data_IF_715968949606
#
_entry.id   IF_715968949606
#
_cell.length_a   1.000
_cell.length_b   1.000
_cell.length_c   1.000
_cell.angle_alpha   90.00
_cell.angle_beta   90.00
_cell.angle_gamma   90.00
#
_symmetry.space_group_name_H-M   'P 1'
#
loop_
_entity.id
_entity.type
_entity.pdbx_description
1 polymer ?
#
# COMPACT_ATOMS: atom_id res chain seq x y z
N UNK A 1 8.56 15.57 -20.31
CA UNK A 1 8.17 15.45 -18.74
C UNK A 1 7.46 16.96 -18.06
N UNK A 2 6.35 16.97 -17.78
CA UNK A 2 5.60 18.07 -17.09
C UNK A 2 5.83 17.79 -15.76
N UNK A 3 6.02 18.61 -14.92
CA UNK A 3 6.47 18.87 -13.78
C UNK A 3 5.27 18.09 -12.92
N UNK A 4 4.06 17.84 -13.06
CA UNK A 4 2.98 17.00 -12.55
C UNK A 4 3.61 15.27 -12.87
N UNK A 5 4.14 15.44 -13.53
CA UNK A 5 4.52 14.03 -14.64
C UNK A 5 5.60 13.43 -13.70
N UNK A 6 7.01 14.43 -13.07
CA UNK A 6 8.15 14.40 -12.05
C UNK A 6 7.19 13.91 -10.61
N UNK A 7 6.42 14.68 -10.34
CA UNK A 7 6.00 14.91 -9.08
C UNK A 7 5.37 13.31 -8.50
N UNK A 8 4.51 12.87 -9.61
CA UNK A 8 3.94 11.42 -9.45
C UNK A 8 4.54 9.83 -9.26
N UNK A 9 6.07 10.61 -10.27
CA UNK A 9 7.11 9.27 -10.35
C UNK A 9 7.62 9.54 -8.90
N UNK A 10 7.69 10.42 -8.28
CA UNK A 10 8.73 10.50 -6.54
C UNK A 10 7.54 9.90 -5.97
N UNK A 11 6.15 9.83 -5.90
CA UNK A 11 5.56 9.91 -4.97
C UNK A 11 5.74 7.90 -4.73
N UNK A 12 5.27 7.24 -5.95
CA UNK A 12 4.97 6.38 -6.96
C UNK A 12 6.33 5.13 -6.05
N UNK A 13 7.77 6.27 -5.96
CA UNK A 13 9.25 5.62 -5.61
C UNK A 13 9.47 5.50 -3.94
N UNK A 14 8.10 6.45 -3.82
CA UNK A 14 8.40 6.61 -2.24
C UNK A 14 7.57 5.37 -1.65
N UNK A 15 6.26 4.91 -2.52
CA UNK A 15 5.57 4.30 -1.79
C UNK A 15 6.14 2.39 -1.87
N UNK A 16 6.77 2.71 -3.20
CA UNK A 16 7.54 1.26 -3.72
C UNK A 16 8.29 0.95 -2.46
N UNK A 17 9.31 1.97 -1.94
CA UNK A 17 10.52 2.25 -1.12
C UNK A 17 10.16 1.76 0.17
N UNK A 18 8.64 2.57 0.79
CA UNK A 18 8.15 2.17 2.15
C UNK A 18 7.35 0.34 2.04
N UNK A 19 7.12 -0.24 1.36
CA UNK A 19 5.89 -1.77 0.97
C UNK A 19 8.04 -2.37 1.47
N UNK A 20 8.61 -1.97 0.35
CA UNK A 20 10.15 -3.47 0.27
C UNK A 20 10.54 -3.52 1.72
N UNK A 21 10.67 -2.28 2.72
CA UNK A 21 11.10 -2.01 3.88
C UNK A 21 10.21 -2.50 4.89
N UNK A 22 9.20 -2.56 4.65
CA UNK A 22 8.11 -3.25 5.55
C UNK A 22 8.15 -4.71 5.83
N UNK A 23 8.37 -5.03 4.27
CA UNK A 23 8.56 -6.96 3.45
C UNK A 23 10.16 -7.27 4.38
N UNK A 24 10.66 -6.37 3.74
CA UNK A 24 11.86 -7.00 4.77
C UNK A 24 12.17 -7.25 6.11
N UNK A 25 11.84 -5.99 7.05
CA UNK A 25 11.26 -5.84 7.97
C UNK A 25 10.54 -7.60 8.68
N UNK A 26 9.14 -7.39 8.04
CA UNK A 26 9.01 -8.91 8.22
C UNK A 26 9.50 -10.10 7.81
N UNK A 27 10.24 -10.02 6.98
CA UNK A 27 11.58 -10.97 6.28
C UNK A 27 12.45 -11.79 7.39
N UNK A 28 13.38 -10.52 7.82
CA UNK A 28 14.04 -10.60 9.01
C UNK A 28 13.56 -11.06 10.58
N UNK A 29 12.21 -10.91 10.65
CA UNK A 29 11.35 -10.99 12.10
C UNK A 29 11.29 -12.28 11.63
N UNK A 30 10.55 -12.62 10.98
CA UNK A 30 10.45 -14.17 10.97
C UNK A 30 11.65 -15.27 10.38
N UNK A 31 12.99 -14.50 10.27
CA UNK A 31 14.28 -15.43 10.55
C UNK A 31 14.47 -15.28 11.52
N UNK A 32 13.98 -13.77 12.12
CA UNK A 32 15.07 -14.49 14.02
C UNK A 32 16.41 -13.97 13.38
N UNK A 33 16.41 -12.30 12.65
CA UNK A 33 17.30 -11.61 13.01
C UNK A 33 17.12 -10.05 13.26
N UNK A 34 17.24 -10.03 15.00
CA UNK A 34 17.14 -8.80 14.99
C UNK A 34 17.41 -7.36 14.24
N UNK A 35 18.62 -7.01 14.11
CA UNK A 35 19.52 -6.43 13.87
C UNK A 35 18.76 -5.56 12.56
N UNK A 36 18.24 -6.53 11.53
CA UNK A 36 18.29 -6.44 10.37
C UNK A 36 16.37 -6.04 10.44
N UNK A 37 15.50 -6.86 11.31
CA UNK A 37 14.11 -5.78 11.37
C UNK A 37 14.03 -4.83 12.06
N UNK A 38 14.75 -4.77 12.91
CA UNK A 38 15.11 -3.20 13.85
C UNK A 38 15.08 -2.01 12.50
N UNK A 39 16.45 -2.44 11.56
CA UNK A 39 16.84 -1.35 10.67
C UNK A 39 15.63 -1.10 9.67
N UNK A 40 14.92 -1.64 9.04
CA UNK A 40 13.83 -1.90 8.08
C UNK A 40 12.54 -1.82 9.28
N UNK A 41 11.98 -2.20 10.13
CA UNK A 41 11.25 -1.07 11.16
C UNK A 41 11.17 -0.25 11.00
N UNK A 42 12.30 0.68 11.45
CA UNK A 42 12.61 2.24 11.47
C UNK A 42 12.60 2.87 10.40
N UNK A 43 12.97 2.09 8.68
CA UNK A 43 13.33 2.92 7.63
C UNK A 43 11.93 3.35 7.87
N UNK A 44 10.78 2.12 7.41
CA UNK A 44 9.36 2.02 7.04
C UNK A 44 8.59 3.10 8.18
N UNK A 45 8.94 2.94 9.41
CA UNK A 45 8.17 3.88 10.08
C UNK A 45 8.56 5.62 9.76
N UNK A 46 9.41 5.62 9.56
CA UNK A 46 10.05 7.00 8.93
C UNK A 46 9.38 7.03 7.14
N UNK A 47 9.53 6.46 6.80
CA UNK A 47 9.46 6.82 5.51
C UNK A 47 7.35 6.69 5.84
N UNK A 48 6.94 6.13 6.59
CA UNK A 48 5.38 6.69 6.43
C UNK A 48 4.95 7.91 7.14
N UNK A 49 6.00 8.34 7.93
CA UNK A 49 5.49 9.51 8.96
C UNK A 49 5.86 10.39 7.62
N UNK A 50 6.95 10.41 6.37
CA UNK A 50 7.20 11.14 5.42
C UNK A 50 6.07 11.22 4.57
N UNK A 51 5.96 10.37 4.12
CA UNK A 51 4.29 10.11 3.22
C UNK A 51 3.05 10.39 4.41
N UNK A 52 2.59 10.64 5.51
CA UNK A 52 1.54 11.28 5.71
C UNK A 52 2.01 12.59 5.89
N UNK A 53 2.89 13.57 5.99
CA UNK A 53 3.10 14.62 5.80
C UNK A 53 3.26 15.28 4.66
N UNK A 54 3.62 14.57 3.21
CA UNK A 54 3.34 14.74 1.82
C UNK A 54 1.66 14.97 1.61
N UNK A 55 1.18 14.08 2.01
CA UNK A 55 -0.28 13.78 1.71
C UNK A 55 -1.35 14.11 2.77
N UNK A 56 -0.91 15.42 3.77
CA UNK A 56 -1.32 15.59 4.76
C UNK A 56 -2.70 16.64 4.07
N UNK A 57 -2.78 17.15 2.96
CA UNK A 57 -3.21 17.96 2.77
C UNK A 57 -4.79 17.33 1.90
N UNK A 58 -4.92 16.53 1.66
CA UNK A 58 -5.58 14.99 1.26
C UNK A 58 -6.34 14.54 2.16
N UNK A 59 -8.11 14.76 2.72
CA UNK A 59 -8.89 13.95 3.69
C UNK A 59 -8.62 12.73 4.14
N UNK A 60 -9.30 11.86 2.98
CA UNK A 60 -9.15 10.27 2.48
C UNK A 60 -7.81 10.16 3.08
N UNK A 61 -6.47 10.55 2.11
CA UNK A 61 -5.36 9.92 2.41
C UNK A 61 -4.87 10.56 4.08
N UNK A 62 -5.02 11.34 4.47
CA UNK A 62 -4.69 11.94 6.00
C UNK A 62 -5.00 10.81 7.13
N UNK A 63 -6.18 10.58 6.82
CA UNK A 63 -6.95 9.55 8.04
C UNK A 63 -6.52 8.09 7.54
N UNK A 64 -6.06 8.11 6.11
CA UNK A 64 -5.63 6.46 5.88
C UNK A 64 -4.04 6.26 6.23
N UNK A 65 -3.52 6.76 5.93
CA UNK A 65 -2.04 7.04 6.51
C UNK A 65 -1.68 7.45 8.06
N UNK A 66 -2.45 8.05 8.70
CA UNK A 66 -2.31 8.07 9.89
C UNK A 66 -2.77 6.78 10.98
N UNK A 67 -3.49 6.07 10.55
CA UNK A 67 -4.25 4.79 10.71
C UNK A 67 -2.71 3.76 10.43
N UNK A 68 -2.28 4.05 9.11
CA UNK A 68 -1.40 3.01 9.03
C UNK A 68 0.13 3.38 8.96
N UNK A 69 0.31 4.22 9.98
CA UNK A 69 1.18 5.18 10.67
C UNK A 69 1.21 3.97 12.27
N UNK A 70 -0.15 4.73 12.46
CA UNK A 70 -0.50 3.62 14.01
C UNK A 70 -0.79 2.47 14.20
N UNK A 71 -0.48 1.53 12.45
CA UNK A 71 -0.72 0.36 12.51
C UNK A 71 0.67 -0.23 13.13
N UNK A 72 1.99 0.39 11.79
CA UNK A 72 3.31 0.64 11.39
C UNK A 72 3.68 -0.15 13.07
N UNK A 73 3.42 1.35 13.44
CA UNK A 73 4.14 1.62 15.25
C UNK A 73 3.53 0.44 16.32
N UNK A 74 2.29 0.11 16.06
CA UNK A 74 2.01 -0.92 16.86
C UNK A 74 2.82 -2.45 16.44
N UNK A 75 2.89 -2.62 15.33
CA UNK A 75 3.66 -4.33 15.04
C UNK A 75 5.03 -4.24 14.69
N UNK A 76 5.41 -2.56 14.85
CA UNK A 76 7.05 -2.54 15.15
C UNK A 76 7.13 -2.81 16.75
N UNK A 77 6.26 -2.17 17.63
CA UNK A 77 6.47 -2.11 19.07
C UNK A 77 6.35 -3.67 19.50
N UNK A 78 4.93 -4.19 18.85
CA UNK A 78 4.89 -5.77 19.13
C UNK A 78 6.49 -6.44 18.72
N UNK A 79 6.98 -6.51 17.49
CA UNK A 79 8.15 -7.17 17.35
C UNK A 79 9.10 -6.50 18.43
N UNK A 80 9.81 -5.69 18.49
CA UNK A 80 10.45 -5.65 19.39
C UNK A 80 10.70 -6.11 20.73
N UNK A 81 8.99 -6.49 21.38
CA UNK A 81 8.37 -7.26 22.63
C UNK A 81 9.22 -8.53 22.30
N UNK A 82 8.91 -9.19 21.33
CA UNK A 82 8.99 -10.42 20.72
C UNK A 82 10.50 -11.02 20.24
N UNK A 83 11.47 -9.95 19.92
CA UNK A 83 12.70 -10.08 19.90
C UNK A 83 13.42 -10.46 20.85
N UNK A 84 12.85 -9.15 21.49
CA UNK A 84 13.36 -8.96 23.04
C UNK A 84 13.72 -9.80 24.01
N UNK A 85 12.50 -10.45 24.56
CA UNK A 85 12.06 -10.73 25.67
C UNK A 85 10.86 -12.38 25.27
N UNK A 86 10.31 -12.62 24.13
CA UNK A 86 9.56 -13.86 24.33
C UNK A 86 10.57 -14.67 24.19
N UNK A 87 10.36 -15.82 24.97
CA UNK A 87 10.81 -17.27 24.99
C UNK A 87 10.54 -18.06 24.08
N UNK A 88 11.79 -18.64 23.27
CA UNK A 88 11.75 -18.85 22.19
C UNK A 88 11.30 -20.59 22.42
N UNK A 89 10.10 -20.96 21.06
CA UNK A 89 9.83 -22.50 21.34
C UNK A 89 9.59 -22.26 19.64
N UNK A 90 10.42 -22.01 18.85
CA UNK A 90 10.24 -22.00 17.43
C UNK A 90 11.61 -22.92 17.14
N UNK A 91 10.97 -24.07 15.88
CA UNK A 91 11.99 -24.92 15.32
C UNK A 91 13.07 -24.16 14.65
N UNK A 92 12.56 -22.62 14.19
CA UNK A 92 14.09 -21.90 13.39
C UNK A 92 15.07 -21.25 14.49
N UNK A 93 16.53 -21.45 14.06
CA UNK A 93 17.33 -21.13 15.16
C UNK A 93 18.59 -20.34 14.19
N UNK A 94 18.06 -19.41 13.05
CA UNK A 94 18.72 -18.55 12.48
C UNK A 94 19.90 -17.33 13.04
N UNK A 95 18.87 -17.41 13.74
CA UNK A 95 19.27 -15.70 14.63
C UNK A 95 19.68 -16.22 16.19
N UNK A 96 19.86 -14.94 17.01
CA UNK A 96 20.05 -14.84 18.17
C UNK A 96 19.22 -14.46 19.18
N UNK A 97 17.63 -14.77 18.69
CA UNK A 97 16.62 -14.53 19.35
C UNK A 97 16.41 -15.51 20.70
N UNK A 98 15.98 -14.91 21.96
CA UNK A 98 15.32 -13.88 22.21
C UNK A 98 17.13 -13.30 22.86
N UNK A 99 17.27 -11.45 21.86
CA UNK A 99 18.89 -10.66 22.38
C UNK A 99 18.58 -10.48 23.55
N UNK A 100 17.78 -10.95 24.47
CA UNK A 100 18.67 -10.94 25.82
C UNK A 100 17.59 -11.82 26.83
N UNK A 101 17.79 -11.85 27.93
CA UNK A 101 16.84 -13.09 28.62
C UNK A 101 15.20 -12.83 28.37
N UNK A 102 14.81 -13.87 28.91
CA UNK A 102 13.45 -13.85 28.72
C UNK A 102 12.51 -13.71 30.12
N UNK A 103 11.64 -12.47 29.19
CA UNK A 103 10.88 -11.46 30.36
C UNK A 103 9.57 -11.25 30.36
N UNK A 104 8.95 -12.18 30.92
CA UNK A 104 7.33 -12.10 30.12
C UNK A 104 6.40 -10.77 30.44
N UNK A 105 6.82 -10.28 31.44
CA UNK A 105 6.45 -9.14 32.23
C UNK A 105 6.72 -7.84 31.05
N UNK A 106 7.96 -7.70 30.64
CA UNK A 106 8.49 -6.96 29.98
C UNK A 106 7.81 -7.35 28.42
N UNK A 107 7.53 -8.45 28.13
CA UNK A 107 6.87 -8.53 26.76
C UNK A 107 5.39 -8.39 26.46
N UNK A 108 4.73 -8.40 27.52
CA UNK A 108 3.43 -8.27 27.88
C UNK A 108 3.34 -6.60 27.73
N UNK A 109 4.22 -5.68 28.52
CA UNK A 109 3.94 -4.43 27.76
C UNK A 109 4.03 -3.62 26.97
N UNK A 110 5.15 -4.33 25.84
CA UNK A 110 4.93 -4.22 24.47
C UNK A 110 3.97 -4.47 23.72
N UNK A 111 3.56 -6.13 24.05
CA UNK A 111 2.32 -6.19 23.30
C UNK A 111 0.75 -5.65 23.64
N UNK A 112 0.82 -5.00 25.19
CA UNK A 112 -0.52 -3.93 25.47
C UNK A 112 -0.10 -2.37 25.02
N UNK A 113 1.45 -2.06 24.88
CA UNK A 113 1.33 -1.11 23.89
C UNK A 113 1.15 -1.22 22.27
N UNK A 114 1.25 -2.32 21.68
CA UNK A 114 1.13 -2.37 20.35
C UNK A 114 -0.95 -2.67 20.23
N UNK A 115 -1.53 -3.36 21.25
CA UNK A 115 -2.46 -3.27 21.18
C UNK A 115 -3.33 -2.06 20.82
N UNK A 116 -3.09 -1.36 21.90
CA UNK A 116 -3.07 0.20 22.37
C UNK A 116 -3.36 1.07 20.89
N UNK A 117 -1.66 0.75 20.12
CA UNK A 117 -1.71 1.81 18.95
C UNK A 117 -2.83 0.55 17.68
N UNK A 118 -2.85 -0.57 17.48
CA UNK A 118 -3.99 -0.97 16.92
C UNK A 118 -5.34 -0.62 16.57
N UNK A 119 -5.47 -0.46 18.42
CA UNK A 119 -7.01 -0.06 18.46
C UNK A 119 -7.05 1.79 17.93
N UNK A 120 -6.21 2.76 18.11
CA UNK A 120 -5.70 3.88 17.57
C UNK A 120 -5.94 3.77 16.15
N UNK A 121 -5.20 3.02 15.02
CA UNK A 121 -5.26 2.70 14.01
C UNK A 121 -6.77 2.87 13.57
N UNK A 122 -7.41 1.46 13.99
CA UNK A 122 -8.72 1.39 13.88
C UNK A 122 -9.78 2.09 14.57
N UNK A 123 -9.62 2.41 15.38
CA UNK A 123 -10.35 4.22 15.93
C UNK A 123 -10.56 5.44 14.59
N UNK A 124 -9.53 5.91 14.11
CA UNK A 124 -9.53 6.18 12.99
C UNK A 124 -10.07 6.07 12.05
N UNK A 125 -9.70 4.50 11.54
CA UNK A 125 -10.41 4.02 10.04
C UNK A 125 -11.95 4.21 10.17
N UNK A 126 -12.46 3.49 11.50
CA UNK A 126 -14.17 3.57 11.99
C UNK A 126 -14.66 5.07 12.03
N UNK A 127 -13.99 6.18 12.19
CA UNK A 127 -14.04 7.32 12.50
C UNK A 127 -14.32 7.96 10.70
N UNK A 128 -13.63 7.60 10.11
CA UNK A 128 -13.23 8.14 8.83
C UNK A 128 -14.50 7.57 7.40
N UNK A 129 -14.64 6.31 7.95
CA UNK A 129 -15.41 5.39 7.13
C UNK A 129 -16.75 5.80 7.34
N UNK A 130 -17.02 5.61 8.74
CA UNK A 130 -18.32 6.62 9.18
C UNK A 130 -18.76 7.68 9.00
N UNK A 131 -17.65 8.77 8.88
CA UNK A 131 -18.03 9.74 8.56
C UNK A 131 -18.47 9.83 6.54
N UNK A 132 -17.75 9.48 6.25
CA UNK A 132 -17.64 9.16 4.88
C UNK A 132 -18.75 8.81 4.49
N UNK A 133 -19.22 7.42 5.68
CA UNK A 133 -21.12 6.44 4.57
C UNK A 133 -21.88 7.62 4.92
N UNK A 134 -21.78 8.18 6.43
CA UNK A 134 -22.96 9.34 6.64
C UNK A 134 -22.72 10.42 5.15
N UNK A 135 -21.81 10.62 5.07
CA UNK A 135 -21.99 11.62 4.31
C UNK A 135 -22.52 11.06 2.59
N UNK A 136 -22.09 10.06 2.28
CA UNK A 136 -22.70 10.08 0.72
C UNK A 136 -23.87 9.48 1.07
N UNK A 137 -24.35 8.54 2.00
CA UNK A 137 -25.95 8.52 2.64
C UNK A 137 -26.68 9.59 2.75
N UNK A 138 -26.35 10.83 3.53
CA UNK A 138 -26.82 12.16 2.70
C UNK A 138 -27.04 12.58 1.58
N UNK A 139 -26.11 12.56 1.00
CA UNK A 139 -25.91 13.17 -0.43
C UNK A 139 -26.78 12.77 -1.86
N UNK A 140 -27.33 11.41 -1.40
CA UNK A 140 -27.82 10.77 -2.52
C UNK A 140 -29.17 9.71 -1.99
N UNK A 141 -30.66 9.86 -1.90
CA UNK A 141 -31.52 9.42 -1.69
C UNK A 141 -32.12 8.56 -2.27
N UNK A 142 -31.64 8.12 -3.44
CA UNK A 142 -32.39 7.52 -5.12
C UNK A 142 -31.55 6.68 -5.39
N UNK A 143 -29.93 6.24 -5.17
CA UNK A 143 -29.93 4.61 -5.75
C UNK A 143 -28.98 3.91 -5.25
N UNK A 144 -29.61 3.04 -4.48
CA UNK A 144 -28.83 1.89 -3.69
C UNK A 144 -27.91 1.67 -4.46
N UNK A 145 -27.71 1.40 -5.78
CA UNK A 145 -26.83 0.68 -6.70
C UNK A 145 -25.70 1.40 -6.53
N UNK A 146 -25.23 2.41 -5.93
CA UNK A 146 -23.97 3.33 -5.67
C UNK A 146 -23.52 2.70 -4.25
N UNK A 147 -24.34 2.34 -3.26
CA UNK A 147 -23.67 2.32 -1.82
C UNK A 147 -22.54 1.49 -1.74
N UNK A 148 -22.34 0.46 -2.76
CA UNK A 148 -21.30 -0.77 -2.67
C UNK A 148 -20.47 -0.26 -3.87
N UNK A 149 -20.06 0.87 -4.58
CA UNK A 149 -19.53 1.69 -5.40
C UNK A 149 -18.01 2.42 -4.88
N UNK A 150 -17.04 2.14 -4.65
CA UNK A 150 -16.16 3.08 -4.18
C UNK A 150 -16.09 4.03 -5.54
N UNK A 151 -15.99 5.30 -4.97
CA UNK A 151 -15.87 6.32 -6.19
C UNK A 151 -14.30 6.29 -6.82
N UNK A 152 -13.65 5.55 -6.45
CA UNK A 152 -12.51 5.72 -7.24
C UNK A 152 -11.67 3.51 -6.87
N UNK A 153 -10.67 3.21 -7.98
CA UNK A 153 -10.05 2.17 -7.67
C UNK A 153 -9.16 2.27 -7.00
N UNK A 154 -8.59 3.54 -6.60
CA UNK A 154 -7.97 3.12 -5.52
C UNK A 154 -8.40 3.42 -3.74
N UNK A 155 -9.70 3.88 -3.82
CA UNK A 155 -10.50 3.71 -2.50
C UNK A 155 -10.86 1.88 -2.41
N UNK A 156 -11.18 1.55 -3.18
CA UNK A 156 -11.83 0.10 -3.34
C UNK A 156 -10.05 -0.27 -2.83
N UNK A 157 -9.48 -0.28 -3.52
CA UNK A 157 -7.41 -0.82 -3.34
C UNK A 157 -7.74 -0.22 -1.65
N UNK A 158 -7.70 1.06 -1.23
CA UNK A 158 -7.40 1.11 0.17
C UNK A 158 -8.01 0.63 1.00
N UNK A 159 -9.33 -0.02 0.81
CA UNK A 159 -10.59 -0.56 1.79
C UNK A 159 -9.68 -2.15 2.52
N UNK A 160 -8.31 -3.02 1.95
CA UNK A 160 -7.80 -3.45 2.23
C UNK A 160 -7.37 -3.19 3.54
N UNK A 161 -6.96 -2.12 3.57
CA UNK A 161 -6.18 -1.64 4.89
C UNK A 161 -7.21 -1.92 6.02
N UNK A 162 -8.45 -1.95 6.05
CA UNK A 162 -9.45 -1.77 7.35
C UNK A 162 -8.80 -3.09 8.10
N UNK A 163 -9.16 -4.04 6.62
CA UNK A 163 -9.37 -5.56 7.19
C UNK A 163 -8.03 -5.87 7.60
N UNK A 164 -6.48 -5.70 7.03
CA UNK A 164 -5.84 -6.08 7.17
C UNK A 164 -4.82 -5.62 9.05
N UNK A 165 -5.46 -4.04 9.13
CA UNK A 165 -5.33 -3.58 10.56
C UNK A 165 -6.47 -4.60 11.01
N UNK A 166 -7.29 -5.05 10.99
CA UNK A 166 -8.13 -5.51 11.84
C UNK A 166 -7.62 -7.31 12.38
N UNK A 167 -7.04 -7.64 11.42
CA UNK A 167 -6.50 -8.73 11.45
C UNK A 167 -5.21 -9.04 12.95
N UNK A 168 -4.88 -7.81 12.47
CA UNK A 168 -3.38 -8.18 13.89
C UNK A 168 -4.01 -7.02 14.82
N UNK A 169 -4.98 -6.58 14.75
CA UNK A 169 -5.80 -6.36 15.86
C UNK A 169 -5.76 -7.55 16.38
N UNK A 170 -7.14 -8.44 16.12
CA UNK A 170 -7.60 -9.48 16.24
C UNK A 170 -6.34 -10.46 17.08
N UNK A 171 -5.35 -10.81 16.14
CA UNK A 171 -4.06 -11.47 16.47
C UNK A 171 -3.01 -11.43 17.47
N UNK A 172 -3.19 -9.72 17.81
CA UNK A 172 -2.25 -9.02 19.19
C UNK A 172 -3.46 -10.12 20.35
N UNK A 173 -5.03 -10.04 20.07
CA UNK A 173 -5.55 -9.93 21.08
C UNK A 173 -6.16 -11.54 21.04
N UNK A 174 -5.47 -12.46 20.63
CA UNK A 174 -5.17 -13.97 20.27
C UNK A 174 -7.03 -14.25 19.94
N UNK A 175 -8.01 -13.56 19.30
CA UNK A 175 -9.02 -13.81 18.60
C UNK A 175 -8.69 -14.48 17.51
N UNK A 176 -8.24 -15.89 17.38
CA UNK A 176 -8.60 -16.70 15.97
C UNK A 176 -9.06 -16.21 14.82
N UNK A 177 -10.46 -16.77 14.86
CA UNK A 177 -11.30 -17.09 14.77
C UNK A 177 -11.71 -15.49 13.33
N UNK A 178 -11.58 -14.34 14.10
CA UNK A 178 -12.07 -13.04 13.58
C UNK A 178 -10.82 -12.34 13.14
N UNK A 179 -9.49 -12.73 13.53
CA UNK A 179 -8.23 -12.62 12.55
C UNK A 179 -8.48 -13.57 11.49
N UNK A 180 -8.55 -14.78 11.30
CA UNK A 180 -8.39 -15.34 10.35
C UNK A 180 -9.80 -14.89 9.46
N UNK A 181 -10.85 -14.36 9.78
CA UNK A 181 -11.86 -14.26 8.65
C UNK A 181 -11.15 -12.64 8.33
N UNK A 182 -10.55 -11.71 9.19
CA UNK A 182 -10.30 -10.51 8.62
C UNK A 182 -9.03 -10.47 7.44
N UNK A 183 -8.42 -11.62 7.59
CA UNK A 183 -7.09 -11.97 6.90
C UNK A 183 -7.26 -12.56 5.69
N UNK A 184 -8.92 -13.38 5.67
CA UNK A 184 -9.06 -13.55 4.11
C UNK A 184 -9.92 -12.76 3.45
N UNK A 185 -10.41 -11.62 4.07
CA UNK A 185 -11.08 -10.88 3.12
C UNK A 185 -10.01 -9.35 2.46
N UNK A 186 -8.19 -9.46 3.85
CA UNK A 186 -7.72 -8.82 2.92
C UNK A 186 -7.14 -9.39 1.63
N UNK A 187 -6.63 -10.57 1.90
CA UNK A 187 -6.24 -11.63 0.67
C UNK A 187 -7.13 -11.40 -0.49
N UNK A 188 -8.72 -11.53 -0.22
CA UNK A 188 -9.65 -11.78 -1.57
C UNK A 188 -9.39 -10.38 -2.20
N UNK A 189 -9.68 -9.23 -1.57
CA UNK A 189 -9.65 -7.93 -2.14
C UNK A 189 -8.33 -7.93 -3.09
N UNK A 190 -6.77 -8.25 -2.57
CA UNK A 190 -5.74 -7.76 -3.11
C UNK A 190 -5.62 -8.87 -4.16
N UNK A 191 -6.07 -9.92 -4.47
CA UNK A 191 -6.07 -10.93 -5.27
C UNK A 191 -7.09 -10.61 -6.31
N UNK A 192 -8.32 -10.06 -5.75
CA UNK A 192 -9.47 -9.12 -6.71
C UNK A 192 -8.74 -7.79 -7.28
N UNK A 193 -8.36 -7.40 -7.09
CA UNK A 193 -6.88 -6.30 -7.31
C UNK A 193 -6.22 -6.59 -8.52
N UNK A 194 -5.21 -7.78 -8.20
CA UNK A 194 -4.23 -8.40 -8.72
C UNK A 194 -4.75 -8.94 -10.59
N UNK A 195 -5.81 -10.01 -10.48
CA UNK A 195 -6.40 -10.87 -11.19
C UNK A 195 -6.94 -9.66 -12.37
N UNK A 196 -8.36 -8.96 -11.80
CA UNK A 196 -9.06 -8.13 -12.54
C UNK A 196 -8.76 -6.99 -13.26
N UNK A 197 -7.90 -6.24 -12.65
CA UNK A 197 -7.10 -4.83 -12.39
C UNK A 197 -5.71 -4.86 -13.54
N UNK A 198 -5.09 -5.25 -12.56
CA UNK A 198 -3.57 -5.13 -13.08
C UNK A 198 -2.87 -5.81 -13.85
N UNK A 199 -3.67 -7.34 -14.29
CA UNK A 199 -2.79 -8.30 -15.50
C UNK A 199 -2.36 -7.46 -16.50
N UNK A 200 -2.98 -6.19 -16.58
CA UNK A 200 -2.20 -5.82 -18.04
C UNK A 200 -1.24 -4.69 -18.14
N UNK A 201 -1.24 -4.09 -16.37
CA UNK A 201 0.20 -3.27 -16.55
C UNK A 201 1.42 -3.88 -15.74
N UNK A 202 2.41 -3.74 -16.04
CA UNK A 202 3.38 -5.04 -15.86
C UNK A 202 4.14 -4.38 -14.25
N UNK A 203 3.92 -3.18 -14.11
CA UNK A 203 4.28 -2.13 -12.80
C UNK A 203 3.16 -2.98 -11.59
N UNK A 204 1.88 -2.73 -12.27
CA UNK A 204 0.83 -3.06 -11.26
C UNK A 204 1.19 -3.99 -10.74
N UNK A 205 1.35 -5.34 -11.54
CA UNK A 205 0.85 -6.31 -11.85
C UNK A 205 1.86 -7.24 -10.38
N UNK A 206 3.39 -6.43 -10.72
CA UNK A 206 4.45 -7.12 -10.12
C UNK A 206 4.09 -6.33 -8.64
N UNK A 207 3.47 -5.30 -8.35
CA UNK A 207 3.13 -4.40 -6.69
C UNK A 207 2.19 -5.16 -6.45
N UNK A 208 1.30 -5.28 -6.85
CA UNK A 208 -0.18 -6.41 -6.65
C UNK A 208 0.64 -7.74 -6.10
N UNK A 209 1.48 -8.47 -6.87
CA UNK A 209 1.42 -9.78 -6.51
C UNK A 209 2.56 -9.72 -4.69
N UNK A 210 3.76 -8.50 -5.13
CA UNK A 210 4.24 -8.81 -3.96
C UNK A 210 3.44 -8.34 -2.69
N UNK A 211 2.45 -7.20 -2.85
CA UNK A 211 1.82 -7.33 -1.55
C UNK A 211 0.78 -8.42 -1.66
N UNK A 212 0.51 -9.34 -2.79
CA UNK A 212 -0.59 -10.49 -2.03
C UNK A 212 0.48 -11.60 -1.64
N UNK A 213 1.50 -11.78 -1.67
CA UNK A 213 2.27 -13.05 -1.12
C UNK A 213 2.95 -12.49 -0.12
N UNK A 214 2.87 -11.07 -0.08
CA UNK A 214 3.13 -10.94 1.65
C UNK A 214 2.20 -10.98 2.73
N UNK A 215 0.86 -10.34 2.41
CA UNK A 215 -0.42 -10.35 3.12
C UNK A 215 -0.57 -11.80 3.48
N UNK A 216 -0.50 -12.84 2.37
CA UNK A 216 -0.40 -14.53 2.26
C UNK A 216 0.37 -14.92 3.27
N UNK A 217 2.01 -14.62 3.09
CA UNK A 217 3.03 -14.94 3.89
C UNK A 217 2.60 -14.38 5.47
N UNK A 218 2.24 -13.43 5.86
CA UNK A 218 2.05 -13.19 7.21
C UNK A 218 0.28 -13.53 7.91
N UNK A 219 -0.97 -13.82 7.42
CA UNK A 219 -1.68 -14.84 7.07
C UNK A 219 -1.22 -16.15 7.65
N UNK A 220 -0.20 -16.90 7.00
CA UNK A 220 0.35 -18.26 7.18
C UNK A 220 0.87 -17.70 8.31
N UNK A 221 2.00 -17.19 8.85
CA UNK A 221 2.49 -17.24 10.25
C UNK A 221 1.12 -16.89 11.48
N UNK A 222 0.77 -16.11 11.52
CA UNK A 222 -0.89 -15.74 12.48
C UNK A 222 -1.62 -17.32 12.89
N UNK A 223 -1.56 -17.83 11.83
CA UNK A 223 -2.37 -19.11 11.63
C UNK A 223 -1.27 -20.09 12.34
N UNK A 224 -0.38 -20.41 11.51
CA UNK A 224 1.08 -21.06 12.52
C UNK A 224 1.01 -21.09 14.32
N UNK A 225 0.89 -19.91 14.47
CA UNK A 225 1.12 -18.81 15.98
C UNK A 225 0.02 -19.52 16.90
N UNK A 226 -1.49 -18.98 16.05
CA UNK A 226 -2.34 -19.29 16.67
C UNK A 226 -2.83 -20.30 17.33
N UNK A 227 -3.02 -21.45 16.07
CA UNK A 227 -2.95 -22.87 15.91
C UNK A 227 -2.27 -24.10 15.82
N UNK A 228 -0.88 -23.82 15.57
CA UNK A 228 0.20 -24.67 15.30
C UNK A 228 1.57 -24.88 16.24
N UNK A 229 1.50 -23.45 17.58
CA UNK A 229 2.62 -23.61 17.93
C UNK A 229 3.43 -23.08 17.68
N UNK A 230 3.71 -22.06 16.62
CA UNK A 230 4.45 -21.10 15.53
C UNK A 230 5.05 -22.18 14.95
N UNK A 231 4.70 -22.68 13.96
CA UNK A 231 5.15 -23.91 12.83
C UNK A 231 5.06 -23.07 11.46
N UNK A 232 3.96 -21.83 11.52
CA UNK A 232 3.93 -20.93 9.93
C UNK A 232 5.14 -20.50 10.20
N UNK A 233 5.76 -19.97 10.77
CA UNK A 233 7.26 -19.10 10.54
C UNK A 233 7.95 -19.38 9.22
N UNK A 234 8.43 -20.63 9.10
CA UNK A 234 9.20 -20.92 7.69
C UNK A 234 8.39 -20.76 6.92
N UNK A 235 6.68 -21.06 6.36
CA UNK A 235 6.22 -20.99 5.11
C UNK A 235 5.98 -19.67 5.31
N UNK A 236 5.66 -18.87 6.44
CA UNK A 236 5.78 -16.56 6.27
C UNK A 236 7.18 -16.81 5.68
N UNK A 237 7.93 -16.81 5.61
CA UNK A 237 9.76 -16.64 5.30
C UNK A 237 9.76 -16.84 4.18
N UNK A 238 9.07 -17.90 3.41
CA UNK A 238 9.29 -18.26 1.96
C UNK A 238 8.05 -17.36 1.29
N UNK A 239 7.02 -16.72 1.54
CA UNK A 239 6.15 -16.37 1.03
C UNK A 239 6.81 -14.60 1.08
N UNK A 240 7.89 -14.46 2.10
CA UNK A 240 8.07 -12.87 1.98
C UNK A 240 9.27 -12.77 1.05
N UNK A 241 10.12 -13.99 0.82
CA UNK A 241 11.04 -14.02 0.17
C UNK A 241 10.56 -13.74 -1.46
N UNK A 242 9.42 -14.57 -1.50
CA UNK A 242 8.67 -14.32 -2.73
C UNK A 242 8.73 -13.08 -3.46
N UNK A 243 7.42 -12.68 -2.22
CA UNK A 243 7.67 -10.96 -2.51
C UNK A 243 8.42 -9.94 -2.96
N UNK A 244 10.25 -10.06 -2.13
CA UNK A 244 10.95 -9.76 -2.61
C UNK A 244 11.33 -9.54 -3.34
N UNK A 245 11.55 -11.07 -4.20
CA UNK A 245 12.39 -11.80 -5.71
C UNK A 245 10.91 -10.28 -6.93
N UNK A 246 9.83 -10.55 -6.39
CA UNK A 246 8.64 -9.89 -7.56
C UNK A 246 9.29 -8.49 -7.69
N UNK A 247 9.42 -7.69 -6.87
CA UNK A 247 10.13 -6.51 -6.86
C UNK A 247 11.39 -6.07 -7.17
N UNK A 248 12.57 -7.04 -6.55
CA UNK A 248 13.48 -7.27 -7.12
C UNK A 248 13.69 -7.38 -9.18
N UNK A 249 13.02 -8.43 -9.53
CA UNK A 249 12.26 -8.57 -11.13
C UNK A 249 11.86 -7.55 -11.41
N UNK A 250 10.79 -6.62 -10.75
CA UNK A 250 9.96 -5.80 -11.45
C UNK A 250 11.21 -4.41 -11.86
N UNK A 251 12.32 -4.36 -10.74
CA UNK A 251 13.26 -3.16 -10.60
C UNK A 251 14.50 -3.35 -11.71
N UNK A 252 14.75 -4.68 -11.83
CA UNK A 252 15.74 -4.96 -12.80
C UNK A 252 15.19 -4.45 -14.61
N UNK A 253 13.85 -4.97 -14.48
CA UNK A 253 13.32 -5.39 -15.73
C UNK A 253 12.94 -3.34 -16.13
N UNK A 254 13.25 -2.81 -14.80
CA UNK A 254 12.72 -1.42 -15.40
C UNK A 254 14.05 -0.67 -16.00
N UNK A 255 15.73 -0.95 -14.93
CA UNK A 255 16.74 -0.72 -15.12
C UNK A 255 16.78 -1.00 -16.81
N UNK A 256 16.85 -2.59 -16.93
CA UNK A 256 17.01 -2.69 -18.61
C UNK A 256 16.31 -1.98 -19.33
N UNK A 257 15.07 -1.65 -19.31
CA UNK A 257 14.27 -0.99 -20.27
C UNK A 257 14.58 0.60 -20.41
N UNK A 258 15.33 1.14 -19.68
CA UNK A 258 15.94 2.32 -19.42
C UNK A 258 16.90 2.37 -20.39
N UNK A 259 17.61 1.22 -21.05
CA UNK A 259 18.87 1.05 -21.20
C UNK A 259 18.62 0.90 -23.10
N UNK A 260 17.17 0.36 -23.23
CA UNK A 260 16.88 0.50 -24.54
C UNK A 260 16.72 1.64 -25.32
N UNK A 261 17.44 1.89 -26.41
CA UNK A 261 17.48 3.40 -27.09
C UNK A 261 16.13 3.20 -27.79
N UNK A 262 15.14 2.39 -28.65
CA UNK A 262 14.65 2.08 -28.76
C UNK A 262 12.85 2.98 -28.71
N UNK A 263 12.71 2.98 -28.14
CA UNK A 263 11.50 3.94 -27.23
C UNK A 263 12.04 5.63 -27.50
N UNK A 264 13.26 6.17 -27.63
CA UNK A 264 14.04 7.20 -27.49
C UNK A 264 14.30 7.40 -29.32
N UNK A 265 14.57 6.38 -29.95
CA UNK A 265 14.18 6.69 -31.40
C UNK A 265 12.85 6.52 -31.53
N UNK A 266 11.86 6.17 -31.31
CA UNK A 266 10.50 5.63 -31.74
C UNK A 266 9.99 6.91 -31.75
N UNK A 267 10.11 7.61 -30.19
CA UNK A 267 9.59 8.98 -29.85
C UNK A 267 9.94 10.20 -31.07
N UNK A 268 11.38 9.90 -30.87
CA UNK A 268 12.11 10.56 -32.01
C UNK A 268 11.56 10.42 -33.67
N UNK A 269 11.18 9.76 -34.23
CA UNK A 269 10.46 9.30 -35.21
C UNK A 269 9.24 9.95 -35.39
N UNK A 270 8.24 9.68 -34.33
CA UNK A 270 7.23 10.20 -34.42
C UNK A 270 6.89 12.08 -34.51
N UNK A 271 8.07 12.31 -33.53
CA UNK A 271 8.08 13.64 -33.59
C UNK A 271 8.27 14.57 -34.82
N UNK A 272 9.42 13.80 -35.53
CA UNK A 272 9.58 14.35 -37.27
C UNK A 272 8.49 13.86 -38.05
N UNK A 273 7.83 13.02 -37.78
CA UNK A 273 6.44 12.53 -38.67
C UNK A 273 5.71 13.83 -38.65
N UNK A 274 5.05 14.15 -37.36
CA UNK A 274 3.98 14.94 -36.84
C UNK A 274 4.82 16.59 -37.63
N UNK A 275 5.87 16.98 -37.18
CA UNK A 275 6.75 17.91 -38.10
C UNK A 275 6.40 18.08 -39.38
N UNK A 276 6.64 17.18 -40.03
CA UNK A 276 6.24 17.16 -41.54
C UNK A 276 5.15 17.05 -41.88
N UNK A 277 4.25 16.63 -41.03
CA UNK A 277 2.62 16.80 -41.90
C UNK A 277 2.21 18.22 -41.30
N UNK A 278 2.78 19.21 -40.52
CA UNK A 278 2.53 20.33 -39.97
C UNK A 278 2.90 20.87 -40.98
N UNK A 279 4.04 21.14 -41.30
CA UNK A 279 4.86 21.81 -42.47
C UNK A 279 4.11 21.60 -43.89
N UNK A 280 3.46 20.45 -43.92
CA UNK A 280 3.00 20.15 -45.30
C UNK A 280 1.14 21.16 -45.32
N UNK A 281 0.63 21.77 -44.21
CA UNK A 281 -0.80 22.18 -44.28
C UNK A 281 -0.58 23.44 -44.81
N UNK A 282 0.58 24.05 -44.15
CA UNK A 282 0.45 26.07 -44.30
C UNK A 282 0.65 26.16 -45.64
N UNK A 283 -0.03 25.47 -46.53
CA UNK A 283 -0.22 25.88 -48.31
C UNK A 283 -1.49 26.18 -48.44
N UNK A 284 -2.64 26.05 -47.40
CA UNK A 284 -4.06 26.07 -48.16
C UNK A 284 -4.61 26.94 -47.11
N UNK A 285 -4.32 27.76 -46.76
CA UNK A 285 -4.65 28.98 -46.26
C UNK A 285 -6.64 29.52 -47.23
N UNK A 286 -7.96 29.06 -46.83
CA UNK A 286 -8.86 29.61 -46.98
C UNK A 286 -9.50 30.47 -46.55
N UNK A 287 -9.18 31.67 -46.56
CA UNK A 287 -10.20 32.78 -46.05
C UNK A 287 -11.32 32.38 -45.68
N UNK A 288 -12.16 32.08 -44.26
CA UNK A 288 -13.37 32.56 -44.01
C UNK A 288 -13.63 32.57 -42.59
N UNK A 289 -13.38 33.98 -42.25
CA UNK A 289 -14.01 34.73 -41.09
C UNK A 289 -15.03 34.11 -41.17
N UNK A 290 -15.49 32.96 -39.92
CA UNK A 290 -17.10 33.30 -39.24
C UNK A 290 -16.93 34.25 -37.59
N UNK A 291 -17.55 35.24 -37.59
CA UNK A 291 -17.50 35.72 -36.01
C UNK A 291 -17.78 34.78 -35.11
N UNK A 292 -16.66 34.62 -33.82
CA UNK A 292 -17.57 33.75 -32.49
C UNK A 292 -18.34 34.76 -31.51
N UNK A 293 -19.56 33.98 -31.06
CA UNK A 293 -20.08 34.77 -30.19
C UNK A 293 -20.06 34.44 -28.95
N UNK A 294 -20.14 34.71 -28.14
CA UNK A 294 -20.04 35.06 -26.79
C UNK A 294 -19.72 33.75 -25.55
N UNK A 295 -18.40 33.64 -24.99
CA UNK A 295 -18.25 32.81 -23.79
C UNK A 295 -19.36 33.14 -23.02
N UNK A 296 -19.51 31.85 -22.66
CA UNK A 296 -20.48 31.33 -21.31
C UNK A 296 -19.44 30.68 -19.98
N UNK A 297 -19.04 31.85 -19.05
CA UNK A 297 -18.19 31.64 -17.81
C UNK A 297 -19.07 30.32 -17.05
N UNK A 298 -19.87 29.40 -16.94
CA UNK A 298 -20.56 28.82 -15.81
C UNK A 298 -19.82 27.41 -16.32
N UNK A 299 -19.22 27.12 -17.74
CA UNK A 299 -18.63 26.01 -17.63
C UNK A 299 -17.08 25.28 -16.52
N UNK A 300 -16.44 26.26 -16.27
CA UNK A 300 -15.40 26.37 -16.16
C UNK A 300 -15.25 26.18 -14.18
N UNK A 301 -16.52 26.64 -13.81
CA UNK A 301 -16.17 26.20 -12.37
C UNK A 301 -17.18 24.88 -11.21
N UNK A 302 -17.90 24.41 -12.29
CA UNK A 302 -18.07 23.15 -12.38
C UNK A 302 -17.34 21.49 -12.68
N UNK A 303 -16.38 22.19 -13.06
CA UNK A 303 -14.96 21.07 -13.32
C UNK A 303 -14.36 21.32 -12.22
N UNK A 304 -13.40 22.17 -11.26
CA UNK A 304 -12.72 22.18 -10.60
C UNK A 304 -13.46 21.76 -8.72
N UNK A 305 -14.66 21.33 -8.88
CA UNK A 305 -15.52 20.61 -7.36
C UNK A 305 -15.06 19.07 -7.58
N UNK A 306 -14.93 18.68 -8.51
CA UNK A 306 -14.73 17.20 -8.98
C UNK A 306 -13.87 16.71 -8.21
N UNK A 307 -12.56 17.28 -8.17
CA UNK A 307 -10.82 16.92 -8.01
C UNK A 307 -10.55 17.22 -6.57
N UNK A 308 -11.63 17.30 -5.93
CA UNK A 308 -11.31 17.85 -4.43
C UNK A 308 -11.78 16.76 -3.04
N UNK A 309 -12.47 15.89 -3.89
CA UNK A 309 -13.27 14.58 -3.23
C UNK A 309 -12.14 12.90 -3.26
#
# INVERSE_FOLDING_TARGET
MTMASRCRLEEDFFEDLQIIFWILKDTFWALLFPALSILFGIAATVLQVIFLRRQWDLLASRFDNAATLFWISGNFTWMIGETFYEPEDTDINLGNTPAIEPNIDEYNKFKYGAIAQFSLSVGVLLVFYLCYFRKAYADTPESVDRMLCFPTLKAYEDTHTIFWVFKDFFWALELGPLAVISALLTISIGVHVLVLRYRQSFREFWNALCLVLWITGSATWMIGELYENDKGRRAAASFYALAVISVITYGIGKLLQADDPRPANEAAVELEDVKSAVISDDGNAIDNEDPIGDDDPRLSEELVTEELL
#
